data_IF_271259612226
#
_entry.id   IF_271259612226
#
_cell.length_a   1.000
_cell.length_b   1.000
_cell.length_c   1.000
_cell.angle_alpha   90.00
_cell.angle_beta   90.00
_cell.angle_gamma   90.00
#
_symmetry.space_group_name_H-M   'P 1'
#
loop_
_entity.id
_entity.type
_entity.pdbx_description
1 polymer ?
#
# COMPACT_ATOMS: atom_id res chain seq x y z
N UNK A 1 33.08 54.96 -9.70
CA UNK A 1 32.45 55.15 -11.20
C UNK A 1 32.86 53.91 -12.27
N UNK A 2 34.07 53.92 -12.15
CA UNK A 2 34.70 52.08 -12.56
C UNK A 2 33.61 51.19 -13.19
N UNK A 3 33.08 50.56 -12.06
CA UNK A 3 32.43 49.60 -12.08
C UNK A 3 30.94 49.48 -12.70
N UNK A 4 30.41 50.42 -12.95
CA UNK A 4 29.30 50.98 -13.25
C UNK A 4 29.42 50.43 -14.93
N UNK A 5 30.13 50.88 -15.64
CA UNK A 5 30.62 50.61 -16.97
C UNK A 5 30.93 49.21 -17.43
N UNK A 6 31.45 48.10 -16.66
CA UNK A 6 32.22 47.23 -16.94
C UNK A 6 30.85 46.02 -17.24
N UNK A 7 29.81 46.47 -16.32
CA UNK A 7 28.82 45.93 -16.42
C UNK A 7 28.09 45.61 -17.32
N UNK A 8 27.37 47.06 -18.25
CA UNK A 8 27.03 47.72 -19.27
C UNK A 8 27.78 46.26 -20.55
N UNK A 9 29.21 46.75 -20.21
CA UNK A 9 29.96 45.90 -21.37
C UNK A 9 29.67 44.12 -21.53
N UNK A 10 29.91 43.23 -20.26
CA UNK A 10 29.66 41.80 -20.52
C UNK A 10 27.86 41.87 -20.68
N UNK A 11 27.20 42.58 -20.38
CA UNK A 11 25.55 42.79 -20.82
C UNK A 11 25.41 42.44 -22.86
N UNK A 12 26.03 43.35 -22.56
CA UNK A 12 26.04 43.70 -24.52
C UNK A 12 26.63 42.44 -25.13
N UNK A 13 27.78 41.74 -24.35
CA UNK A 13 28.52 40.84 -24.98
C UNK A 13 27.63 39.22 -24.87
N UNK A 14 26.99 39.37 -23.96
CA UNK A 14 26.25 38.20 -23.48
C UNK A 14 25.34 38.05 -24.82
N UNK A 15 24.99 39.54 -24.97
CA UNK A 15 23.17 39.44 -26.03
C UNK A 15 23.51 39.32 -27.43
N UNK A 16 24.70 39.96 -27.58
CA UNK A 16 25.46 39.68 -28.89
C UNK A 16 25.51 38.44 -29.06
N UNK A 17 26.27 37.58 -28.09
CA UNK A 17 26.63 36.19 -28.26
C UNK A 17 25.11 35.28 -28.91
N UNK A 18 24.15 35.67 -27.82
CA UNK A 18 22.64 35.07 -27.96
C UNK A 18 22.44 35.33 -29.32
N UNK A 19 22.13 36.60 -30.48
CA UNK A 19 21.68 37.03 -31.73
C UNK A 19 22.10 35.97 -32.61
N UNK A 20 23.69 35.60 -32.43
CA UNK A 20 24.15 34.93 -33.69
C UNK A 20 24.27 33.33 -33.46
N UNK A 21 23.53 32.53 -32.28
CA UNK A 21 22.73 31.42 -32.12
C UNK A 21 21.66 31.02 -32.74
N UNK A 22 20.63 32.05 -33.09
CA UNK A 22 19.48 32.19 -33.80
C UNK A 22 19.23 32.40 -35.14
N UNK A 23 20.79 32.38 -35.82
CA UNK A 23 20.59 32.94 -37.10
C UNK A 23 21.07 31.84 -37.98
N UNK A 24 20.83 30.33 -37.36
CA UNK A 24 21.63 29.44 -38.10
C UNK A 24 21.32 28.04 -38.91
N UNK A 25 19.65 28.85 -39.14
CA UNK A 25 19.03 27.09 -39.56
C UNK A 25 17.49 28.20 -40.77
N UNK A 26 18.20 28.06 -42.11
CA UNK A 26 17.50 28.60 -43.40
C UNK A 26 18.48 28.59 -44.82
N UNK A 27 18.91 26.98 -45.10
CA UNK A 27 19.79 26.88 -45.89
C UNK A 27 18.64 26.11 -47.24
N UNK A 28 18.04 26.76 -48.12
CA UNK A 28 16.81 26.49 -49.14
C UNK A 28 17.49 25.12 -50.02
N UNK A 29 17.78 24.13 -49.55
CA UNK A 29 18.24 23.18 -50.26
C UNK A 29 17.04 22.68 -51.46
N UNK A 30 17.75 23.01 -52.72
CA UNK A 30 17.11 22.98 -54.25
C UNK A 30 16.81 21.15 -54.39
N UNK A 31 15.64 20.35 -53.93
CA UNK A 31 15.44 18.95 -54.44
C UNK A 31 14.43 18.95 -55.80
N UNK A 32 15.46 18.74 -56.99
CA UNK A 32 14.15 18.49 -57.88
C UNK A 32 14.66 17.17 -57.74
N UNK A 33 13.76 16.03 -57.37
CA UNK A 33 13.62 14.56 -57.20
C UNK A 33 12.46 13.90 -57.86
N UNK A 34 12.16 13.58 -58.78
CA UNK A 34 10.98 13.07 -60.00
C UNK A 34 10.45 11.89 -58.45
N UNK A 35 9.23 11.94 -58.43
CA UNK A 35 8.76 11.42 -57.50
C UNK A 35 8.70 9.50 -57.84
N UNK A 36 8.74 9.59 -59.18
CA UNK A 36 8.78 8.09 -59.84
C UNK A 36 10.30 7.26 -59.36
N UNK A 37 11.84 7.76 -58.99
CA UNK A 37 12.39 7.45 -58.87
C UNK A 37 12.76 6.85 -57.21
N UNK A 38 12.05 7.54 -56.46
CA UNK A 38 12.13 7.30 -55.32
C UNK A 38 11.28 6.16 -54.32
N UNK A 39 10.54 5.96 -55.57
CA UNK A 39 9.31 4.45 -55.25
C UNK A 39 9.94 3.38 -55.74
N UNK A 40 10.80 3.32 -56.97
CA UNK A 40 11.80 2.57 -57.70
C UNK A 40 12.86 1.93 -56.77
N UNK A 41 13.68 3.23 -56.01
CA UNK A 41 14.60 2.54 -55.41
C UNK A 41 14.31 2.29 -54.12
N UNK A 42 13.04 2.51 -53.54
CA UNK A 42 12.67 1.70 -51.69
C UNK A 42 12.23 0.57 -52.69
N UNK A 43 11.44 0.10 -53.38
CA UNK A 43 11.06 -1.08 -54.14
C UNK A 43 12.17 -2.26 -54.12
N UNK A 44 13.54 -1.65 -54.99
CA UNK A 44 14.63 -2.35 -55.17
C UNK A 44 15.32 -3.05 -53.50
N UNK A 45 15.51 -1.87 -52.63
CA UNK A 45 15.71 -2.40 -51.38
C UNK A 45 15.27 -3.70 -50.61
N UNK A 46 13.69 -3.80 -50.36
CA UNK A 46 13.35 -4.30 -49.87
C UNK A 46 13.59 -5.76 -50.86
N UNK A 47 13.63 -5.56 -51.92
CA UNK A 47 14.02 -7.27 -52.54
C UNK A 47 15.35 -8.18 -52.38
N UNK A 48 16.60 -7.14 -52.09
CA UNK A 48 17.81 -7.58 -51.39
C UNK A 48 18.05 -8.27 -50.18
N UNK A 49 17.11 -7.59 -49.34
CA UNK A 49 17.10 -8.48 -47.67
C UNK A 49 16.11 -10.13 -47.70
N UNK A 50 15.60 -10.32 -48.73
CA UNK A 50 14.94 -11.54 -48.89
C UNK A 50 15.47 -12.60 -49.19
N UNK A 51 16.87 -12.36 -49.80
CA UNK A 51 17.86 -13.66 -50.51
C UNK A 51 18.75 -13.64 -50.11
N UNK A 52 19.71 -13.10 -48.53
CA UNK A 52 20.26 -13.03 -47.59
C UNK A 52 20.71 -14.30 -46.36
N UNK A 53 19.91 -14.34 -46.39
CA UNK A 53 19.45 -15.29 -45.21
C UNK A 53 20.68 -17.25 -45.53
N UNK A 54 21.35 -17.61 -46.28
CA UNK A 54 21.58 -18.83 -46.18
C UNK A 54 23.35 -18.90 -46.13
N UNK A 55 24.05 -18.47 -45.33
CA UNK A 55 25.49 -18.72 -45.11
C UNK A 55 25.56 -20.05 -43.32
N UNK A 56 25.53 -21.14 -43.54
CA UNK A 56 26.02 -21.91 -42.89
C UNK A 56 27.32 -21.76 -41.90
N UNK A 57 27.29 -21.24 -40.92
CA UNK A 57 28.47 -20.35 -40.04
C UNK A 57 28.70 -21.53 -38.75
N UNK A 58 29.58 -22.23 -38.07
CA UNK A 58 29.39 -22.80 -37.11
C UNK A 58 29.56 -22.69 -35.93
N UNK A 59 28.70 -23.24 -35.34
CA UNK A 59 27.97 -23.21 -33.62
C UNK A 59 29.28 -22.98 -32.99
N UNK A 60 29.32 -21.58 -32.69
CA UNK A 60 29.87 -21.72 -31.27
C UNK A 60 28.62 -21.37 -29.98
N UNK A 61 28.61 -22.21 -29.04
CA UNK A 61 27.67 -22.58 -27.83
C UNK A 61 27.15 -21.26 -27.37
N UNK A 62 25.91 -20.46 -28.30
CA UNK A 62 25.09 -19.82 -26.98
C UNK A 62 25.46 -19.74 -25.62
N UNK A 63 25.95 -18.55 -25.06
CA UNK A 63 25.40 -18.75 -23.62
C UNK A 63 23.92 -19.00 -23.16
N UNK A 64 23.51 -20.11 -22.34
CA UNK A 64 21.95 -20.40 -22.55
C UNK A 64 21.67 -18.89 -21.49
N UNK A 65 20.92 -19.04 -22.47
CA UNK A 65 19.80 -17.32 -21.91
C UNK A 65 18.99 -17.97 -20.78
N UNK A 66 19.13 -17.69 -19.59
CA UNK A 66 18.14 -17.58 -18.30
C UNK A 66 16.99 -17.66 -19.38
N UNK A 67 16.12 -18.60 -18.85
CA UNK A 67 14.68 -18.60 -19.82
C UNK A 67 14.16 -17.23 -18.58
N UNK A 68 13.61 -16.44 -19.06
CA UNK A 68 12.56 -15.02 -18.26
C UNK A 68 10.81 -15.98 -17.71
N UNK A 69 11.03 -15.85 -16.18
CA UNK A 69 10.10 -16.54 -16.39
C UNK A 69 8.97 -16.37 -16.90
N UNK A 70 7.89 -16.93 -17.01
CA UNK A 70 6.64 -16.53 -17.54
C UNK A 70 5.91 -16.15 -16.49
N UNK A 71 5.04 -14.95 -17.20
CA UNK A 71 3.80 -14.15 -16.19
C UNK A 71 3.48 -15.36 -14.95
N UNK A 72 3.16 -15.41 -14.00
CA UNK A 72 2.67 -16.47 -12.96
C UNK A 72 1.07 -16.31 -12.90
N UNK A 73 0.41 -16.77 -14.28
CA UNK A 73 -1.05 -17.08 -13.47
C UNK A 73 -1.38 -17.13 -12.62
N UNK A 74 -2.85 -16.65 -12.21
CA UNK A 74 -2.98 -17.54 -11.08
C UNK A 74 -3.23 -18.99 -10.92
N UNK A 75 -2.60 -19.66 -9.81
CA UNK A 75 -2.26 -21.15 -9.62
C UNK A 75 -3.82 -21.71 -10.04
N UNK A 76 -3.84 -22.47 -10.84
CA UNK A 76 -5.31 -23.34 -11.20
C UNK A 76 -5.43 -24.78 -10.45
N UNK A 77 -5.93 -24.40 -9.27
CA UNK A 77 -6.02 -25.49 -8.47
C UNK A 77 -7.79 -26.20 -9.00
N UNK A 78 -6.59 -27.56 -8.93
CA UNK A 78 -7.87 -28.59 -10.33
C UNK A 78 -8.61 -29.11 -9.18
N UNK A 79 -9.75 -29.11 -9.17
CA UNK A 79 -10.96 -29.50 -9.01
C UNK A 79 -11.55 -31.18 -8.17
N UNK A 80 -10.87 -31.42 -7.76
CA UNK A 80 -10.85 -32.71 -6.69
C UNK A 80 -11.41 -31.67 -5.70
N UNK A 81 -12.24 -32.57 -4.50
CA UNK A 81 -12.87 -31.95 -3.25
C UNK A 81 -11.58 -32.16 -2.34
N UNK A 82 -10.69 -30.54 -2.11
CA UNK A 82 -10.11 -30.86 -1.26
C UNK A 82 -10.74 -30.97 0.26
N UNK A 83 -10.14 -31.82 0.66
CA UNK A 83 -10.18 -32.01 2.34
C UNK A 83 -9.58 -30.99 3.47
N UNK A 84 -9.88 -30.09 3.89
CA UNK A 84 -9.02 -29.20 4.87
C UNK A 84 -8.97 -29.56 6.10
N UNK A 85 -8.01 -30.32 6.72
CA UNK A 85 -8.02 -30.37 8.44
C UNK A 85 -7.97 -29.40 9.23
N UNK A 86 -7.38 -28.24 8.82
CA UNK A 86 -7.12 -26.99 9.65
C UNK A 86 -7.46 -26.53 8.83
N UNK A 87 -8.34 -24.98 9.52
CA UNK A 87 -8.82 -23.75 8.84
C UNK A 87 -8.57 -22.88 10.09
N UNK A 88 -7.93 -21.39 9.14
CA UNK A 88 -7.81 -20.28 10.17
C UNK A 88 -9.29 -19.79 11.00
N UNK A 89 -8.96 -19.74 12.33
CA UNK A 89 -9.47 -18.54 13.10
C UNK A 89 -10.12 -17.34 12.78
N UNK A 90 -10.56 -17.14 13.75
CA UNK A 90 -10.61 -15.44 13.60
C UNK A 90 -9.61 -14.52 14.12
N UNK A 91 -9.31 -13.96 13.60
CA UNK A 91 -7.60 -12.65 14.56
C UNK A 91 -8.30 -12.74 15.61
N UNK A 92 -7.14 -12.89 16.51
CA UNK A 92 -6.68 -12.47 17.78
C UNK A 92 -6.58 -11.31 18.12
N UNK A 93 -5.79 -10.84 19.05
CA UNK A 93 -4.90 -9.33 19.80
C UNK A 93 -4.41 -9.09 18.55
N UNK A 94 -4.33 -7.78 18.49
CA UNK A 94 -3.25 -7.60 17.34
C UNK A 94 -2.52 -7.03 18.11
N UNK A 95 -1.26 -7.71 17.43
CA UNK A 95 0.32 -8.01 17.95
C UNK A 95 1.33 -6.70 17.17
N UNK A 96 1.09 -6.02 16.06
CA UNK A 96 1.83 -5.63 15.30
C UNK A 96 0.80 -4.64 14.58
N UNK A 97 1.08 -3.19 13.52
CA UNK A 97 0.56 -2.47 13.14
C UNK A 97 1.35 -1.65 12.32
N UNK A 98 1.06 -1.82 10.99
CA UNK A 98 1.18 -0.71 10.16
C UNK A 98 0.45 0.56 9.94
N UNK A 99 0.46 1.90 10.30
CA UNK A 99 -0.98 3.03 9.86
C UNK A 99 0.07 3.64 8.81
N UNK A 100 -0.40 2.75 7.63
CA UNK A 100 0.16 3.89 6.35
C UNK A 100 -0.31 5.51 6.39
N UNK A 101 -0.97 6.14 6.64
CA UNK A 101 -1.55 7.28 6.96
C UNK A 101 -0.96 8.16 6.82
N UNK A 102 0.16 7.97 8.24
CA UNK A 102 1.07 8.49 8.95
C UNK A 102 2.45 8.53 7.97
N UNK A 103 2.53 7.46 7.23
CA UNK A 103 3.69 7.25 7.01
C UNK A 103 3.94 8.04 5.33
N UNK A 104 2.32 8.41 5.02
CA UNK A 104 1.76 8.46 2.91
C UNK A 104 2.88 9.50 2.61
N UNK A 105 3.54 9.39 1.58
CA UNK A 105 4.71 9.41 0.50
C UNK A 105 5.15 8.97 -0.66
N UNK A 106 4.89 9.13 -2.09
CA UNK A 106 5.47 8.61 -2.86
C UNK A 106 6.83 9.06 -2.91
N UNK A 107 8.06 7.67 -2.80
CA UNK A 107 8.98 8.18 -3.37
C UNK A 107 9.75 6.63 -3.94
N UNK A 108 9.52 7.00 -5.22
CA UNK A 108 10.16 5.82 -6.16
C UNK A 108 11.58 5.09 -5.76
N UNK A 109 12.43 6.21 -5.18
CA UNK A 109 14.09 5.13 -5.45
C UNK A 109 14.22 4.92 -3.85
N UNK A 110 13.00 4.74 -3.02
CA UNK A 110 13.38 4.03 -1.65
C UNK A 110 12.33 2.95 -1.76
N UNK A 111 11.69 2.48 -2.64
CA UNK A 111 10.41 1.93 -2.54
C UNK A 111 9.31 1.90 -1.54
N UNK A 112 8.59 3.09 -1.77
CA UNK A 112 7.57 3.56 -1.30
C UNK A 112 6.73 4.20 -2.19
N UNK A 113 5.41 3.32 -2.27
CA UNK A 113 4.78 3.89 -3.41
C UNK A 113 3.25 4.22 -3.02
N UNK A 114 2.74 5.44 -3.41
CA UNK A 114 1.52 5.98 -2.86
C UNK A 114 0.72 6.38 -4.04
N UNK A 115 0.45 5.10 -4.93
CA UNK A 115 0.00 5.00 -6.76
C UNK A 115 -1.30 4.19 -6.34
N UNK A 116 -2.30 4.35 -5.83
CA UNK A 116 -3.66 3.57 -6.16
C UNK A 116 -4.33 4.49 -6.88
N UNK A 117 -3.52 4.62 -8.20
CA UNK A 117 -4.36 5.87 -8.80
C UNK A 117 -4.16 4.93 -10.57
N UNK A 118 -5.46 4.87 -11.59
CA UNK A 118 -4.91 4.57 -12.88
C UNK A 118 -3.74 5.32 -13.68
N UNK A 119 -3.01 4.65 -14.51
CA UNK A 119 -2.13 5.86 -15.78
C UNK A 119 -3.03 6.56 -16.41
N UNK A 120 -2.24 7.68 -16.52
CA UNK A 120 -2.91 8.95 -17.11
C UNK A 120 -3.85 9.78 -16.51
N UNK A 121 -5.11 9.04 -16.72
CA UNK A 121 -6.12 9.74 -16.17
C UNK A 121 -6.22 10.04 -14.41
N UNK A 122 -5.09 9.68 -13.72
CA UNK A 122 -5.05 9.55 -12.18
C UNK A 122 -6.38 9.31 -11.28
N UNK A 123 -7.34 8.47 -11.75
CA UNK A 123 -8.49 7.99 -11.11
C UNK A 123 -7.86 7.19 -10.08
N UNK A 124 -9.16 7.70 -8.76
CA UNK A 124 -8.70 6.47 -7.82
C UNK A 124 -8.51 5.33 -7.71
N UNK A 125 -7.64 4.32 -6.85
CA UNK A 125 -8.41 2.58 -6.73
C UNK A 125 -8.46 2.77 -5.61
N UNK A 126 -9.74 3.01 -4.69
CA UNK A 126 -9.62 3.01 -3.14
C UNK A 126 -9.37 1.31 -2.87
N UNK A 127 -9.95 0.49 -3.85
CA UNK A 127 -9.36 -0.84 -3.56
C UNK A 127 -7.94 -1.11 -3.35
N UNK A 128 -7.04 -0.18 -3.78
CA UNK A 128 -5.82 -0.65 -3.31
C UNK A 128 -5.26 0.21 -2.38
N UNK A 129 -5.82 1.36 -2.11
CA UNK A 129 -5.26 2.76 -1.11
C UNK A 129 -5.12 2.08 0.14
N UNK A 130 -4.16 1.71 0.07
CA UNK A 130 -3.87 1.18 2.01
C UNK A 130 -3.90 2.10 3.21
N UNK A 131 -5.16 1.91 4.11
CA UNK A 131 -4.84 2.46 5.67
C UNK A 131 -4.46 2.65 6.64
N UNK A 132 -4.15 1.23 6.70
CA UNK A 132 -3.89 0.48 7.71
C UNK A 132 -3.73 -1.22 7.61
N UNK A 133 -2.40 -1.78 8.34
CA UNK A 133 -2.41 -3.26 8.24
C UNK A 133 -1.93 -3.47 9.80
N UNK A 134 -2.82 -4.56 10.36
CA UNK A 134 -3.00 -5.40 11.49
C UNK A 134 -2.40 -6.87 11.45
N UNK A 135 -1.51 -7.37 12.16
CA UNK A 135 -1.16 -8.62 12.15
C UNK A 135 -1.07 -8.95 13.58
N UNK A 136 -1.61 -10.20 13.84
CA UNK A 136 -2.03 -11.20 15.03
C UNK A 136 -1.71 -12.56 14.88
N UNK A 137 -1.26 -13.48 15.82
CA UNK A 137 -0.65 -14.72 15.41
C UNK A 137 -1.66 -15.69 16.91
N UNK A 138 -1.72 -17.04 15.56
CA UNK A 138 -1.72 -17.97 16.90
C UNK A 138 -0.82 -19.01 16.52
N UNK A 139 -1.08 -20.10 17.64
CA UNK A 139 0.08 -21.28 17.52
C UNK A 139 0.34 -21.86 16.11
N UNK A 140 -0.60 -21.76 14.67
CA UNK A 140 -0.60 -22.36 13.64
C UNK A 140 -0.69 -21.39 12.40
N UNK A 141 -0.94 -20.06 12.68
CA UNK A 141 -1.21 -19.22 11.55
C UNK A 141 -0.82 -17.95 12.08
N UNK A 142 0.00 -16.96 10.97
CA UNK A 142 0.52 -15.70 10.97
C UNK A 142 -1.04 -14.91 10.17
N UNK A 143 -1.53 -14.26 11.13
CA UNK A 143 -2.89 -13.26 10.00
C UNK A 143 -2.60 -11.72 9.71
N UNK A 144 -2.95 -11.47 8.66
CA UNK A 144 -3.12 -9.90 8.27
C UNK A 144 -4.71 -9.02 7.66
N UNK A 145 -4.85 -8.29 8.16
CA UNK A 145 -6.00 -7.68 8.11
C UNK A 145 -5.52 -6.31 7.17
N UNK A 146 -5.76 -5.72 6.18
CA UNK A 146 -5.58 -4.82 5.28
C UNK A 146 -6.33 -4.30 5.01
N UNK A 147 -6.69 -2.68 5.77
CA UNK A 147 -7.68 -1.79 5.11
C UNK A 147 -7.40 -1.30 4.23
N UNK A 148 -8.18 -1.08 3.40
CA UNK A 148 -7.90 -0.11 2.34
C UNK A 148 -9.22 1.08 2.38
N UNK A 149 -8.93 1.52 1.37
CA UNK A 149 -9.62 2.99 1.69
C UNK A 149 -10.99 3.25 1.23
N UNK A 150 -11.56 2.41 0.34
CA UNK A 150 -12.75 1.53 0.31
C UNK A 150 -12.44 0.76 -1.10
N UNK A 151 -14.31 0.14 -1.40
CA UNK A 151 -13.73 -1.02 -2.57
C UNK A 151 -13.49 -0.40 -3.59
N UNK A 152 -13.39 -0.87 -4.92
CA UNK A 152 -13.46 -0.53 -6.13
C UNK A 152 -14.47 0.22 -6.62
N UNK A 153 -14.23 1.68 -7.10
CA UNK A 153 -15.39 2.34 -6.97
C UNK A 153 -17.05 1.54 -8.81
N UNK A 154 -15.90 1.41 -9.37
CA UNK A 154 -16.93 0.44 -10.63
C UNK A 154 -17.39 -0.71 -10.06
N UNK A 155 -16.81 -1.71 -9.51
CA UNK A 155 -16.85 -3.12 -9.49
C UNK A 155 -17.63 -2.98 -7.87
N UNK A 156 -17.32 -2.52 -7.14
CA UNK A 156 -17.70 -2.69 -5.79
C UNK A 156 -17.60 -3.71 -4.98
N UNK A 157 -16.19 -3.62 -5.40
CA UNK A 157 -15.48 -5.36 -4.91
C UNK A 157 -13.88 -5.26 -5.04
N UNK A 158 -13.29 -5.95 -4.03
CA UNK A 158 -11.84 -5.78 -3.96
C UNK A 158 -10.99 -6.78 -4.86
N UNK A 159 -10.87 -5.95 -6.35
CA UNK A 159 -10.22 -6.12 -7.45
C UNK A 159 -8.61 -6.00 -7.34
N UNK A 160 -8.41 -5.80 -6.43
CA UNK A 160 -6.90 -5.78 -6.35
C UNK A 160 -5.80 -7.34 -6.25
N UNK A 161 -4.48 -7.02 -6.24
CA UNK A 161 -3.65 -8.27 -5.75
C UNK A 161 -3.23 -7.69 -4.17
N UNK A 162 -3.27 -8.36 -3.29
CA UNK A 162 -2.89 -8.38 -1.75
C UNK A 162 -1.67 -9.03 -1.46
N UNK A 163 -0.71 -8.16 -1.52
CA UNK A 163 0.70 -8.77 -0.75
C UNK A 163 0.72 -8.46 1.06
N UNK A 164 1.64 -9.82 1.47
CA UNK A 164 2.97 -9.82 2.76
C UNK A 164 3.74 -10.00 2.53
N UNK A 165 4.85 -9.19 2.26
CA UNK A 165 6.13 -9.41 2.10
C UNK A 165 6.70 -9.84 4.23
N UNK A 166 7.73 -11.08 3.69
CA UNK A 166 8.11 -11.33 5.03
C UNK A 166 9.44 -11.05 5.21
N UNK A 167 10.50 -10.87 6.21
CA UNK A 167 11.98 -10.58 5.79
C UNK A 167 12.29 -11.68 6.88
N UNK A 168 12.74 -12.44 7.36
CA UNK A 168 12.83 -13.21 8.16
C UNK A 168 14.38 -13.09 8.79
N UNK A 169 15.12 -12.37 8.07
CA UNK A 169 16.80 -12.51 8.39
C UNK A 169 16.54 -11.04 8.76
N UNK A 170 16.34 -9.89 8.18
CA UNK A 170 15.68 -8.68 8.50
C UNK A 170 16.99 -7.93 7.88
N UNK A 171 17.13 -8.47 6.66
CA UNK A 171 18.43 -7.59 5.63
C UNK A 171 18.01 -6.61 4.51
N UNK A 172 16.57 -6.12 4.51
CA UNK A 172 15.53 -5.94 3.64
C UNK A 172 15.41 -5.88 2.35
N UNK A 173 16.04 -7.58 2.02
CA UNK A 173 15.07 -8.05 1.13
C UNK A 173 14.16 -9.30 1.72
N UNK A 174 13.27 -9.56 1.46
CA UNK A 174 11.79 -10.42 1.64
C UNK A 174 12.40 -11.81 0.92
N UNK A 175 12.60 -12.50 2.46
CA UNK A 175 12.44 -14.22 2.28
C UNK A 175 11.05 -14.82 1.73
N UNK A 176 9.83 -14.15 1.74
CA UNK A 176 8.32 -14.64 1.57
C UNK A 176 7.93 -13.52 1.20
N UNK A 177 6.92 -13.57 -0.06
CA UNK A 177 5.56 -12.89 -0.30
C UNK A 177 4.30 -13.99 -0.35
N UNK A 178 3.63 -13.48 0.44
CA UNK A 178 2.48 -14.44 0.37
C UNK A 178 1.60 -13.34 -0.48
N UNK A 179 0.79 -13.77 -1.28
CA UNK A 179 0.24 -12.81 -2.72
C UNK A 179 -1.59 -13.59 -2.54
N UNK A 180 -2.29 -12.76 -2.41
CA UNK A 180 -3.33 -13.44 -2.77
C UNK A 180 -4.32 -12.38 -4.00
N UNK A 181 -5.36 -13.04 -5.51
CA UNK A 181 -5.07 -12.54 -6.50
C UNK A 181 -6.48 -12.47 -6.32
N UNK A 182 -6.99 -11.22 -6.68
CA UNK A 182 -8.59 -10.72 -6.60
C UNK A 182 -9.54 -11.73 -5.81
N UNK A 183 -9.15 -11.02 -3.75
CA UNK A 183 -10.03 -12.17 -2.93
C UNK A 183 -11.57 -12.37 -3.27
N UNK A 184 -12.44 -13.29 -3.32
CA UNK A 184 -13.63 -13.57 -3.73
C UNK A 184 -14.06 -13.12 -2.49
N UNK A 185 -15.58 -12.14 -3.20
CA UNK A 185 -15.90 -11.32 -2.24
C UNK A 185 -16.68 -12.22 -0.65
N UNK A 186 -16.53 -13.04 -0.80
CA UNK A 186 -16.72 -14.04 0.33
C UNK A 186 -16.43 -13.38 1.87
N UNK A 187 -16.67 -13.95 2.84
CA UNK A 187 -16.49 -13.63 4.08
C UNK A 187 -16.03 -15.11 4.71
N UNK A 188 -16.40 -16.12 3.98
CA UNK A 188 -15.56 -17.33 5.07
C UNK A 188 -14.07 -17.68 4.05
N UNK A 189 -13.15 -17.76 5.13
CA UNK A 189 -11.73 -18.14 4.35
C UNK A 189 -12.26 -19.17 3.48
N UNK A 190 -11.13 -18.65 2.09
CA UNK A 190 -10.93 -19.63 0.19
C UNK A 190 -9.34 -19.62 0.90
N UNK A 191 -8.78 -20.56 0.00
CA UNK A 191 -7.91 -21.08 -0.27
C UNK A 191 -7.35 -21.08 -1.70
N UNK A 192 -8.45 -20.91 -2.52
CA UNK A 192 -8.07 -20.11 -3.88
C UNK A 192 -7.52 -19.09 -4.17
N UNK A 193 -7.03 -18.51 -5.29
CA UNK A 193 -6.54 -17.26 -5.32
C UNK A 193 -5.59 -17.13 -4.35
N UNK A 194 -4.98 -17.43 -4.00
CA UNK A 194 -3.70 -17.19 -2.99
C UNK A 194 -2.84 -17.79 -3.25
N UNK A 195 -1.29 -17.47 -3.39
CA UNK A 195 -0.02 -18.27 -3.18
C UNK A 195 1.08 -17.51 -2.36
N UNK A 196 2.04 -18.26 -1.88
CA UNK A 196 2.83 -17.95 -0.95
C UNK A 196 4.28 -18.55 -1.98
N UNK A 197 5.60 -17.44 -2.28
CA UNK A 197 6.97 -17.59 -3.11
C UNK A 197 7.43 -16.83 -1.95
N UNK A 198 9.14 -17.65 -2.29
CA UNK A 198 10.08 -17.26 -1.54
C UNK A 198 11.13 -17.26 -2.39
N UNK A 199 12.36 -16.39 -2.06
CA UNK A 199 13.29 -15.83 -2.67
C UNK A 199 14.54 -17.17 -2.04
N UNK A 200 14.94 -17.50 -2.79
CA UNK A 200 16.13 -19.02 -2.37
C UNK A 200 16.89 -18.38 -2.49
N UNK A 201 17.71 -17.28 -3.46
CA UNK A 201 19.00 -16.94 -3.57
C UNK A 201 18.89 -15.48 -2.82
N UNK A 202 17.99 -14.75 -2.29
CA UNK A 202 18.13 -13.67 -1.49
C UNK A 202 18.86 -12.46 -2.45
N UNK A 203 18.31 -12.26 -3.49
CA UNK A 203 18.61 -11.61 -4.32
C UNK A 203 17.11 -10.90 -4.81
N UNK A 204 15.60 -10.95 -3.94
CA UNK A 204 14.88 -9.57 -4.98
C UNK A 204 15.42 -8.49 -4.74
N UNK A 205 15.20 -7.99 -6.03
CA UNK A 205 15.31 -6.85 -6.48
C UNK A 205 17.09 -6.66 -7.08
N UNK A 206 17.11 -5.37 -7.03
CA UNK A 206 18.71 -4.42 -7.36
C UNK A 206 20.08 -5.07 -6.26
N UNK A 207 20.95 -4.53 -6.56
CA UNK A 207 22.26 -4.68 -5.35
C UNK A 207 21.89 -4.06 -3.81
N UNK A 208 20.40 -2.88 -3.77
CA UNK A 208 20.47 -2.34 -2.71
C UNK A 208 18.82 -2.24 -2.03
N UNK A 209 18.95 -2.91 -1.58
CA UNK A 209 17.62 -3.79 -1.16
C UNK A 209 16.74 -2.28 -0.75
N UNK A 210 15.38 -2.49 -1.04
CA UNK A 210 14.65 -1.12 -1.42
C UNK A 210 14.79 -0.08 -1.39
N UNK A 211 15.88 0.19 -2.58
CA UNK A 211 16.71 1.21 -3.34
C UNK A 211 17.27 1.10 -4.45
N UNK A 212 15.69 1.72 -5.51
CA UNK A 212 16.23 1.84 -6.62
C UNK A 212 17.42 1.80 -7.52
N UNK A 213 18.25 1.38 -8.10
CA UNK A 213 19.28 0.79 -9.17
C UNK A 213 19.38 1.23 -10.52
N UNK A 214 20.34 1.20 -11.23
CA UNK A 214 20.60 1.41 -12.64
C UNK A 214 19.84 -0.39 -12.96
N UNK A 215 19.13 0.11 -14.32
CA UNK A 215 18.75 -1.18 -14.78
C UNK A 215 19.25 -2.28 -15.02
N UNK A 216 18.99 -3.39 -14.75
CA UNK A 216 19.69 -4.54 -14.74
C UNK A 216 18.78 -5.92 -15.17
N UNK A 217 18.78 -6.50 -16.38
CA UNK A 217 17.89 -7.88 -16.24
C UNK A 217 18.20 -8.77 -16.04
N UNK A 218 19.37 -8.88 -15.50
CA UNK A 218 19.35 -10.17 -14.62
C UNK A 218 19.25 -10.15 -12.99
N UNK A 219 18.56 -9.29 -12.70
CA UNK A 219 17.67 -9.24 -11.38
C UNK A 219 15.98 -9.99 -11.73
N UNK A 220 15.57 -10.00 -10.43
CA UNK A 220 14.58 -10.73 -10.29
C UNK A 220 13.92 -10.35 -8.89
N UNK A 221 12.57 -10.81 -8.85
CA UNK A 221 12.26 -11.01 -7.38
C UNK A 221 12.07 -12.11 -7.00
N UNK A 222 10.74 -12.76 -6.16
CA UNK A 222 10.75 -13.89 -6.02
C UNK A 222 10.73 -14.78 -7.08
N UNK A 223 11.22 -16.18 -6.87
CA UNK A 223 11.58 -17.13 -8.16
C UNK A 223 10.87 -18.44 -7.95
N UNK A 224 10.26 -18.80 -6.63
CA UNK A 224 9.70 -20.03 -6.64
C UNK A 224 8.21 -19.97 -5.89
N UNK A 225 7.36 -20.59 -6.26
CA UNK A 225 6.08 -20.68 -5.58
C UNK A 225 6.49 -21.78 -4.48
N UNK A 226 6.29 -21.15 -2.85
CA UNK A 226 6.34 -22.64 -2.39
C UNK A 226 5.04 -23.27 -1.77
N UNK A 227 3.45 -22.35 -2.21
CA UNK A 227 2.29 -22.59 -1.95
C UNK A 227 1.43 -21.93 -2.86
N UNK A 228 0.50 -22.43 -3.78
CA UNK A 228 -0.20 -24.60 -3.46
C UNK A 228 1.32 -25.48 -3.43
N UNK A 229 1.90 -25.03 -4.28
CA UNK A 229 2.90 -26.10 -4.62
C UNK A 229 2.30 -27.07 -6.04
N UNK A 230 3.16 -27.97 -6.38
CA UNK A 230 2.84 -29.08 -7.60
C UNK A 230 3.80 -30.30 -7.10
N UNK A 231 3.08 -31.47 -6.78
CA UNK A 231 1.30 -31.30 -6.48
C UNK A 231 1.07 -30.53 -5.14
N UNK A 232 0.09 -30.55 -4.84
CA UNK A 232 -0.17 -29.72 -3.45
C UNK A 232 -0.46 -30.87 -2.41
N UNK A 233 0.52 -30.74 -1.26
CA UNK A 233 0.99 -31.97 -0.17
C UNK A 233 0.08 -31.24 1.23
N UNK A 234 0.06 -29.42 1.14
CA UNK A 234 -0.58 -28.84 2.34
C UNK A 234 -1.99 -28.13 2.15
N UNK A 235 -2.96 -28.68 1.68
CA UNK A 235 -3.90 -27.98 1.55
C UNK A 235 -4.64 -26.82 1.99
N UNK A 236 -3.98 -26.54 3.57
CA UNK A 236 -4.47 -25.93 4.34
C UNK A 236 -3.19 -24.47 4.67
N UNK A 237 -2.46 -24.30 3.64
CA UNK A 237 -1.22 -23.76 3.55
C UNK A 237 -1.18 -22.09 3.46
N UNK A 238 -2.54 -21.26 3.00
CA UNK A 238 -2.54 -20.34 3.16
C UNK A 238 -3.93 -19.48 2.65
N UNK A 239 -4.67 -18.70 3.05
CA UNK A 239 -6.20 -18.58 2.56
C UNK A 239 -6.55 -16.64 3.00
N UNK A 240 -7.43 -16.70 2.42
CA UNK A 240 -7.98 -15.59 2.21
C UNK A 240 -9.61 -14.97 2.11
N UNK A 241 -9.66 -14.18 2.60
CA UNK A 241 -11.25 -13.68 2.72
C UNK A 241 -11.72 -12.07 2.80
N UNK A 242 -12.44 -11.74 2.71
CA UNK A 242 -12.96 -10.45 2.56
C UNK A 242 -13.61 -10.38 4.45
N UNK A 243 -12.86 -9.15 5.07
CA UNK A 243 -13.24 -9.50 6.82
C UNK A 243 -14.77 -9.33 6.78
N UNK A 244 -15.93 -10.33 7.72
CA UNK A 244 -16.81 -10.03 8.18
C UNK A 244 -17.56 -9.28 8.70
N UNK A 245 -16.51 -8.35 8.93
CA UNK A 245 -17.11 -6.74 9.85
C UNK A 245 -16.58 -5.75 8.88
N UNK A 246 -16.07 -6.06 7.60
CA UNK A 246 -15.39 -4.59 6.98
C UNK A 246 -15.72 -4.85 5.32
N UNK A 247 -16.12 -4.64 4.37
CA UNK A 247 -16.32 -5.07 3.57
C UNK A 247 -14.81 -4.40 2.75
N UNK A 248 -14.40 -3.49 3.53
CA UNK A 248 -12.95 -2.74 2.49
C UNK A 248 -12.10 -3.31 3.47
N UNK A 249 -11.98 -4.57 3.93
CA UNK A 249 -10.51 -4.76 4.48
C UNK A 249 -10.65 -6.30 4.10
N UNK A 250 -9.22 -6.75 3.28
CA UNK A 250 -9.15 -7.99 3.32
C UNK A 250 -8.34 -8.83 4.29
N UNK A 251 -8.54 -10.08 4.87
CA UNK A 251 -7.70 -11.08 5.68
C UNK A 251 -7.37 -11.83 4.96
N UNK A 252 -6.12 -12.16 5.56
CA UNK A 252 -5.03 -13.11 5.01
C UNK A 252 -4.86 -13.93 5.74
N UNK A 253 -4.26 -15.16 5.88
CA UNK A 253 -3.53 -16.21 6.87
C UNK A 253 -2.54 -17.05 6.22
N UNK A 254 -1.49 -16.95 6.49
CA UNK A 254 -0.29 -18.19 6.23
C UNK A 254 0.08 -19.20 7.60
N UNK A 255 -0.10 -20.20 7.23
CA UNK A 255 0.84 -21.34 8.46
C UNK A 255 1.85 -21.08 8.49
N UNK A 256 2.21 -20.93 10.09
CA UNK A 256 3.84 -20.38 10.32
C UNK A 256 5.03 -21.47 10.14
N UNK A 257 4.30 -22.38 9.67
CA UNK A 257 5.40 -23.78 9.41
C UNK A 257 5.80 -23.20 7.63
N UNK A 258 5.06 -22.67 6.92
CA UNK A 258 5.79 -22.73 5.86
C UNK A 258 6.38 -21.56 5.00
N UNK A 259 6.69 -20.64 6.24
CA UNK A 259 7.83 -19.30 6.19
C UNK A 259 8.85 -19.69 7.19
N UNK A 260 8.83 -21.31 7.93
CA UNK A 260 9.88 -21.34 8.82
C UNK A 260 9.50 -21.18 10.26
N UNK A 261 8.19 -21.25 10.49
CA UNK A 261 7.93 -20.51 11.97
C UNK A 261 9.37 -19.58 12.50
N UNK A 262 9.30 -18.63 12.26
CA UNK A 262 9.97 -17.50 12.29
C UNK A 262 9.58 -17.10 13.79
N UNK A 263 10.42 -16.76 14.85
CA UNK A 263 10.04 -16.41 16.62
C UNK A 263 10.11 -14.57 15.88
N UNK A 264 10.70 -14.00 14.95
CA UNK A 264 10.78 -12.39 14.60
C UNK A 264 11.23 -11.69 13.39
N UNK A 265 10.38 -11.21 12.86
CA UNK A 265 10.78 -10.81 11.17
C UNK A 265 10.44 -9.46 11.58
N UNK A 266 10.68 -8.92 9.80
CA UNK A 266 10.08 -7.27 9.68
C UNK A 266 8.91 -8.15 8.50
N UNK A 267 7.76 -7.21 8.58
CA UNK A 267 7.10 -7.13 7.25
C UNK A 267 6.50 -6.06 6.88
N UNK A 268 6.00 -6.05 5.52
CA UNK A 268 5.21 -4.95 5.14
C UNK A 268 4.39 -5.63 3.97
N UNK A 269 3.32 -4.59 3.47
CA UNK A 269 2.11 -4.91 2.77
C UNK A 269 2.14 -4.04 1.80
N UNK A 270 1.65 -4.77 0.35
CA UNK A 270 1.29 -3.93 -0.60
C UNK A 270 0.24 -4.33 -1.51
N UNK A 271 -0.32 -3.63 -2.32
CA UNK A 271 -1.46 -3.74 -3.07
C UNK A 271 -1.18 -3.80 -4.91
N UNK A 272 -1.41 -4.63 -5.59
CA UNK A 272 -1.23 -3.94 -7.17
C UNK A 272 -2.12 -4.50 -7.78
N UNK A 273 -2.21 -3.99 -9.05
CA UNK A 273 -3.45 -4.15 -10.20
C UNK A 273 -3.19 -3.61 -11.61
N UNK A 274 -1.67 -3.35 -11.48
CA UNK A 274 -1.31 -3.32 -12.69
C UNK A 274 0.00 -3.87 -13.18
N UNK A 275 0.95 -4.82 -12.23
CA UNK A 275 2.25 -5.11 -12.39
C UNK A 275 2.01 -6.51 -12.21
N UNK A 276 1.21 -6.95 -11.15
CA UNK A 276 0.95 -8.37 -10.69
C UNK A 276 2.18 -9.27 -10.93
N UNK A 277 3.23 -9.06 -10.72
CA UNK A 277 4.72 -10.09 -10.93
C UNK A 277 5.30 -9.53 -9.44
N UNK A 278 5.36 -11.49 -9.15
CA UNK A 278 6.20 -11.49 -7.50
C UNK A 278 7.66 -11.42 -8.12
N UNK A 279 7.51 -11.88 -9.48
CA UNK A 279 9.16 -12.29 -10.00
C UNK A 279 9.74 -10.85 -10.30
N UNK A 280 9.49 -9.89 -9.77
CA UNK A 280 9.90 -8.77 -10.35
C UNK A 280 9.70 -7.69 -8.69
N UNK A 281 9.61 -8.19 -8.13
CA UNK A 281 9.42 -7.23 -6.93
C UNK A 281 10.43 -6.80 -6.64
N UNK A 282 10.39 -5.56 -5.61
CA UNK A 282 11.43 -4.29 -5.55
C UNK A 282 11.12 -3.60 -7.37
N UNK A 283 10.00 -2.90 -7.75
CA UNK A 283 9.66 -2.27 -8.69
C UNK A 283 10.43 -1.79 -9.35
N UNK A 284 10.90 -0.44 -8.46
CA UNK A 284 12.11 0.36 -9.09
C UNK A 284 13.32 0.12 -9.32
N UNK A 285 13.64 -1.53 -9.36
CA UNK A 285 14.72 -2.20 -9.78
C UNK A 285 14.57 -2.07 -11.61
N UNK A 286 13.30 -2.42 -11.65
CA UNK A 286 12.94 -2.66 -13.09
C UNK A 286 12.21 -1.40 -14.07
N UNK A 287 12.02 -0.64 -13.63
CA UNK A 287 11.23 1.04 -14.33
C UNK A 287 12.82 1.97 -13.89
N UNK A 288 12.82 2.40 -14.38
CA UNK A 288 13.36 4.04 -14.83
C UNK A 288 12.26 5.10 -13.68
N UNK A 289 12.26 6.20 -13.03
CA UNK A 289 11.47 7.19 -12.31
C UNK A 289 10.50 7.89 -13.85
N UNK A 290 11.03 7.68 -15.00
CA UNK A 290 10.63 8.27 -15.89
C UNK A 290 9.95 7.38 -16.96
N UNK A 291 9.83 6.43 -16.71
CA UNK A 291 8.92 5.04 -17.20
C UNK A 291 8.03 4.46 -16.02
N UNK A 292 8.23 4.90 -14.94
CA UNK A 292 7.47 4.37 -13.42
C UNK A 292 6.46 5.64 -13.67
N UNK A 293 6.81 6.69 -14.30
CA UNK A 293 5.76 7.71 -13.51
C UNK A 293 5.69 8.71 -12.23
N UNK A 294 5.19 9.54 -11.80
CA UNK A 294 4.80 10.03 -10.92
C UNK A 294 3.15 10.63 -10.72
N UNK A 295 2.77 10.14 -8.87
CA UNK A 295 1.75 10.96 -8.62
C UNK A 295 1.72 12.36 -8.85
N UNK A 296 2.62 12.66 -8.22
CA UNK A 296 2.25 14.21 -8.19
C UNK A 296 2.72 15.23 -9.39
N UNK A 297 1.48 15.98 -9.75
CA UNK A 297 1.47 16.70 -11.00
C UNK A 297 2.31 17.63 -10.96
N UNK A 298 3.64 18.58 -10.11
CA UNK A 298 4.66 19.04 -9.94
C UNK A 298 6.05 18.25 -10.78
N UNK A 299 6.06 16.93 -10.52
CA UNK A 299 7.05 15.95 -11.09
C UNK A 299 6.96 15.80 -12.92
N UNK A 300 8.46 16.39 -12.93
CA UNK A 300 8.25 16.18 -14.48
C UNK A 300 7.82 15.08 -15.27
N UNK A 301 7.92 13.75 -14.77
CA UNK A 301 7.67 12.65 -14.95
C UNK A 301 6.01 12.07 -14.83
N UNK A 302 5.36 13.00 -14.14
CA UNK A 302 3.54 13.11 -14.11
C UNK A 302 2.87 13.18 -16.11
N UNK A 303 1.82 12.19 -15.65
CA UNK A 303 1.11 11.24 -14.78
C UNK A 303 2.11 10.02 -14.23
N UNK A 304 1.44 8.71 -13.57
CA UNK A 304 1.26 7.66 -13.31
C UNK A 304 1.60 7.19 -15.06
N UNK A 305 2.42 5.92 -15.36
CA UNK A 305 2.37 5.05 -16.21
C UNK A 305 3.17 3.82 -15.81
N UNK A 306 3.49 3.11 -15.93
CA UNK A 306 4.38 1.52 -16.04
C UNK A 306 3.88 1.04 -14.64
N UNK A 307 4.55 1.96 -13.64
CA UNK A 307 4.18 1.34 -12.15
C UNK A 307 2.64 2.83 -11.43
N UNK A 308 1.71 1.99 -11.90
CA UNK A 308 0.32 2.94 -11.61
C UNK A 308 -0.21 1.63 -10.47
N UNK A 309 -1.49 1.89 -10.13
CA UNK A 309 -2.54 0.99 -9.36
C UNK A 309 -1.38 0.34 -8.23
N UNK A 310 -0.90 0.94 -8.11
CA UNK A 310 0.10 -0.04 -6.64
C UNK A 310 0.05 0.75 -5.41
N UNK A 311 -0.08 0.32 -4.46
CA UNK A 311 0.48 1.07 -2.85
C UNK A 311 0.93 0.32 -2.24
N UNK A 312 2.23 0.57 -1.04
CA UNK A 312 2.76 -0.62 -0.17
C UNK A 312 3.27 0.87 1.19
N UNK A 313 3.03 -0.39 2.32
CA UNK A 313 3.70 0.21 3.73
C UNK A 313 5.02 0.48 3.46
N UNK A 314 6.01 0.98 4.56
CA UNK A 314 6.58 0.66 4.92
C UNK A 314 6.92 -0.54 6.05
N UNK A 315 7.57 -0.87 6.57
CA UNK A 315 8.41 -2.22 6.96
C UNK A 315 7.78 -1.98 8.79
N UNK A 316 7.05 -3.39 9.53
CA UNK A 316 6.91 -3.43 10.45
C UNK A 316 7.69 -4.22 11.41
N UNK A 317 8.33 -4.28 12.44
CA UNK A 317 8.74 -5.74 13.50
C UNK A 317 7.67 -6.42 13.85
N UNK A 318 7.96 -7.43 13.66
CA UNK A 318 7.13 -8.69 14.61
C UNK A 318 7.99 -9.64 15.36
N UNK A 319 7.81 -9.61 16.82
CA UNK A 319 8.89 -10.17 17.66
C UNK A 319 10.02 -9.67 18.12
N UNK A 320 10.49 -8.35 17.76
CA UNK A 320 11.68 -7.86 18.56
C UNK A 320 11.38 -6.04 18.74
N UNK A 321 12.63 -5.69 19.20
CA UNK A 321 12.07 -3.78 19.11
C UNK A 321 13.25 -3.44 18.11
N UNK A 322 12.98 -2.76 17.04
CA UNK A 322 13.59 -2.18 15.84
C UNK A 322 14.42 -1.07 16.31
N UNK A 323 15.73 -1.14 16.14
CA UNK A 323 16.43 0.37 16.50
C UNK A 323 16.42 1.00 15.41
N UNK A 324 15.85 1.73 14.28
CA UNK A 324 15.58 2.14 13.15
C UNK A 324 16.65 2.33 12.59
N UNK A 325 17.52 0.73 12.08
CA UNK A 325 18.20 0.87 11.11
C UNK A 325 17.74 0.09 10.31
N UNK A 326 16.76 -1.05 10.60
CA UNK A 326 16.59 -2.13 9.63
C UNK A 326 15.47 -1.36 8.55
N UNK A 327 15.90 -1.74 7.30
CA UNK A 327 15.99 -1.19 5.51
C UNK A 327 14.28 -1.18 5.64
N UNK A 328 13.95 0.02 5.15
CA UNK A 328 12.59 -0.10 5.23
C UNK A 328 11.15 0.03 6.01
N UNK A 329 12.04 -0.02 7.41
CA UNK A 329 11.31 0.14 8.50
C UNK A 329 10.77 1.73 8.59
N UNK A 330 9.06 1.58 9.08
CA UNK A 330 8.50 2.71 9.58
C UNK A 330 8.92 3.35 9.97
N UNK A 331 9.19 4.81 10.35
CA UNK A 331 10.25 5.84 10.94
C UNK A 331 9.14 5.99 12.37
N UNK A 332 9.47 5.69 13.00
CA UNK A 332 9.30 5.79 14.50
C UNK A 332 8.77 7.26 14.74
N UNK A 333 8.00 7.46 15.16
CA UNK A 333 6.86 8.81 15.09
C UNK A 333 7.72 9.52 16.62
N UNK A 334 8.80 10.16 16.65
CA UNK A 334 9.29 10.57 17.84
C UNK A 334 8.05 11.29 18.47
N UNK A 335 7.36 10.65 19.58
CA UNK A 335 6.35 11.45 20.22
C UNK A 335 7.40 12.26 21.12
N UNK A 336 7.33 13.60 20.22
CA UNK A 336 8.13 14.50 20.95
C UNK A 336 7.54 15.02 22.49
N UNK A 337 8.53 14.48 23.48
CA UNK A 337 8.54 14.29 24.68
C UNK A 337 7.55 15.56 25.24
N UNK A 338 6.65 16.12 25.11
CA UNK A 338 5.77 17.01 25.82
C UNK A 338 6.63 17.31 26.98
N UNK A 339 7.08 18.52 26.63
CA UNK A 339 8.23 18.89 27.84
C UNK A 339 7.61 19.40 28.83
N UNK A 340 7.76 18.29 30.26
CA UNK A 340 6.78 18.27 31.27
C UNK A 340 7.29 19.56 32.03
N UNK A 341 5.25 20.52 32.10
CA UNK A 341 5.56 21.60 32.63
C UNK A 341 6.56 21.91 34.04
N UNK A 342 7.24 22.96 33.57
CA UNK A 342 8.45 23.08 34.24
C UNK A 342 8.09 24.03 35.38
N UNK A 343 7.68 22.85 36.81
CA UNK A 343 7.27 23.24 38.05
C UNK A 343 8.25 24.79 37.97
N UNK A 344 7.32 25.87 38.79
CA UNK A 344 7.78 26.45 38.87
C UNK A 344 7.88 26.66 40.56
N UNK A 345 8.67 25.77 41.04
CA UNK A 345 9.19 25.95 42.89
C UNK A 345 8.61 27.81 43.29
N UNK A 346 7.06 27.05 43.93
CA UNK A 346 6.50 27.58 44.64
C UNK A 346 7.21 27.93 45.71
N UNK A 347 7.61 29.10 46.65
CA UNK A 347 8.70 28.86 48.10
C UNK A 347 8.41 28.07 48.96
N UNK A 348 8.88 27.67 49.84
CA UNK A 348 9.32 27.35 50.88
C UNK A 348 8.01 26.63 52.07
N UNK A 349 7.68 25.66 52.13
CA UNK A 349 7.52 25.19 53.27
C UNK A 349 8.03 23.62 53.83
N UNK A 350 8.61 24.40 54.76
CA UNK A 350 10.00 22.95 55.86
C UNK A 350 8.77 21.60 56.50
N UNK A 351 9.26 20.95 55.83
CA UNK A 351 8.61 19.46 56.44
C UNK A 351 9.23 19.10 57.46
N UNK A 352 8.47 18.95 58.47
CA UNK A 352 8.19 18.70 59.98
C UNK A 352 9.04 17.16 60.38
N UNK A 353 9.84 16.52 60.23
CA UNK A 353 10.28 14.95 60.47
C UNK A 353 9.50 14.45 61.79
N UNK A 354 8.62 13.52 61.65
CA UNK A 354 8.02 13.07 62.55
C UNK A 354 8.18 11.35 61.96
N UNK A 355 8.98 10.52 62.65
CA UNK A 355 9.09 8.72 62.24
C UNK A 355 7.67 8.29 62.77
N UNK A 356 7.45 7.86 61.81
CA UNK A 356 6.47 6.80 61.18
C UNK A 356 6.55 5.47 61.26
N UNK A 357 5.95 4.76 62.13
CA UNK A 357 6.22 3.08 61.96
C UNK A 357 5.74 2.65 60.92
N UNK A 358 6.29 1.42 59.89
CA UNK A 358 5.54 0.80 59.00
C UNK A 358 4.63 -0.08 59.80
N UNK A 359 2.80 0.27 59.42
CA UNK A 359 2.21 -0.55 59.53
C UNK A 359 1.71 -1.22 58.06
N UNK A 360 1.61 -2.08 57.84
CA UNK A 360 1.30 -3.23 56.47
C UNK A 360 -0.18 -2.75 55.64
N UNK A 361 0.01 -1.87 55.46
CA UNK A 361 -1.85 -1.45 54.83
C UNK A 361 -1.68 -2.78 53.73
N UNK A 362 -2.70 -3.64 54.12
CA UNK A 362 -3.44 -4.20 53.04
C UNK A 362 -4.38 -3.52 52.07
N UNK A 363 -3.86 -3.35 51.29
CA UNK A 363 -4.78 -2.61 49.83
C UNK A 363 -6.12 -3.58 49.78
N UNK A 364 -7.48 -3.48 50.31
CA UNK A 364 -8.51 -4.01 49.18
C UNK A 364 -8.60 -3.10 48.17
N UNK A 365 -8.69 -4.07 47.22
CA UNK A 365 -9.02 -3.79 45.93
C UNK A 365 -10.84 -3.33 45.81
N UNK A 366 -11.41 -2.78 46.29
CA UNK A 366 -12.98 -2.22 46.41
C UNK A 366 -13.22 -1.00 45.09
N UNK A 367 -13.91 -1.85 44.26
CA UNK A 367 -14.63 -1.37 42.91
C UNK A 367 -13.96 -2.10 41.62
N UNK A 368 -14.61 -2.33 40.64
CA UNK A 368 -14.06 -2.51 39.19
C UNK A 368 -13.35 -1.06 38.29
N UNK A 369 -13.03 -1.56 38.08
CA UNK A 369 -12.26 0.32 36.84
C UNK A 369 -13.68 0.57 36.55
N UNK A 370 -13.99 2.01 36.51
CA UNK A 370 -15.25 2.14 36.25
C UNK A 370 -14.89 2.64 34.09
N UNK A 371 -15.66 1.97 33.73
CA UNK A 371 -15.58 1.67 32.39
C UNK A 371 -15.37 3.26 31.95
N UNK A 372 -14.37 3.67 30.76
CA UNK A 372 -15.00 4.75 30.37
C UNK A 372 -15.76 4.91 28.91
N UNK A 373 -16.75 5.70 28.87
CA UNK A 373 -17.65 5.96 27.14
C UNK A 373 -16.97 5.05 26.12
N UNK A 374 -17.40 4.47 25.69
CA UNK A 374 -17.36 4.16 24.12
C UNK A 374 -17.61 5.03 23.04
N UNK A 375 -17.31 5.26 21.91
CA UNK A 375 -17.68 6.27 20.93
C UNK A 375 -18.20 5.78 19.67
N UNK A 376 -19.37 6.37 19.29
CA UNK A 376 -20.36 5.91 18.19
C UNK A 376 -19.94 7.06 17.06
N UNK A 377 -19.64 6.40 15.56
CA UNK A 377 -19.32 7.05 14.65
C UNK A 377 -20.27 6.72 13.78
N UNK A 378 -21.25 7.81 13.27
CA UNK A 378 -22.17 7.60 12.06
C UNK A 378 -21.59 8.24 10.80
N UNK A 379 -21.48 7.62 9.54
CA UNK A 379 -20.81 8.20 8.20
C UNK A 379 -21.72 8.38 6.99
N UNK A 380 -21.86 9.51 6.56
CA UNK A 380 -22.50 9.06 5.00
C UNK A 380 -21.50 8.79 4.06
N UNK A 381 -21.86 7.65 3.18
CA UNK A 381 -20.95 7.43 2.33
C UNK A 381 -20.95 7.97 1.15
N UNK A 382 -20.04 8.38 0.40
CA UNK A 382 -20.07 9.55 -0.97
C UNK A 382 -20.12 10.92 0.09
N UNK A 383 -19.25 11.61 0.87
CA UNK A 383 -19.11 12.88 1.08
C UNK A 383 -19.27 14.23 0.42
N UNK A 384 -20.17 14.84 -0.01
CA UNK A 384 -20.29 16.00 -0.64
C UNK A 384 -21.28 17.30 0.93
N UNK A 385 -20.44 18.03 0.71
CA UNK A 385 -20.87 19.42 1.58
C UNK A 385 -22.25 19.51 1.24
N UNK A 386 -22.28 20.23 0.12
CA UNK A 386 -23.32 20.23 -0.94
C UNK A 386 -24.49 19.63 -0.81
N UNK A 387 -24.03 18.21 0.02
CA UNK A 387 -25.58 17.03 -0.68
C UNK A 387 -25.74 16.53 0.73
N UNK A 388 -25.09 16.99 1.79
CA UNK A 388 -25.37 16.09 3.10
C UNK A 388 -25.88 17.11 3.83
N UNK A 389 -26.02 18.61 3.89
CA UNK A 389 -25.92 19.39 4.43
C UNK A 389 -27.89 19.70 5.10
N UNK A 390 -28.67 18.21 4.64
CA UNK A 390 -29.81 18.30 5.24
C UNK A 390 -29.72 16.69 5.91
N UNK A 391 -28.47 16.35 6.47
CA UNK A 391 -28.59 14.73 6.79
C UNK A 391 -28.41 15.35 8.60
N UNK A 392 -29.13 14.15 8.82
CA UNK A 392 -29.42 14.56 10.51
C UNK A 392 -28.95 12.69 11.00
N UNK A 393 -28.44 12.78 12.05
CA UNK A 393 -28.36 11.08 12.76
C UNK A 393 -28.59 11.68 14.23
N UNK A 394 -29.45 10.39 14.72
CA UNK A 394 -29.77 10.20 15.93
C UNK A 394 -29.67 8.98 16.99
N UNK A 395 -29.03 9.47 17.65
CA UNK A 395 -28.60 8.16 18.61
C UNK A 395 -29.13 8.48 20.07
N UNK A 396 -30.43 7.61 20.48
CA UNK A 396 -31.41 7.75 21.69
C UNK A 396 -31.89 9.08 21.52
N UNK A 397 -32.32 9.70 20.44
CA UNK A 397 -32.87 11.07 20.57
C UNK A 397 -31.88 12.16 20.53
N UNK A 398 -30.67 11.91 20.86
CA UNK A 398 -29.63 13.08 20.43
C UNK A 398 -28.98 13.29 19.04
N UNK A 399 -29.60 13.98 18.56
CA UNK A 399 -29.35 14.42 17.18
C UNK A 399 -27.90 15.32 16.53
N UNK A 400 -27.26 14.91 15.94
CA UNK A 400 -26.17 15.72 15.11
C UNK A 400 -26.34 15.84 13.85
N UNK A 401 -25.73 17.03 13.28
CA UNK A 401 -25.62 16.67 10.90
C UNK A 401 -24.77 16.55 11.38
N UNK A 402 -23.39 15.79 10.29
CA UNK A 402 -22.49 15.99 9.86
C UNK A 402 -21.26 16.48 9.71
N UNK A 403 -20.56 16.49 9.91
CA UNK A 403 -19.57 17.35 10.08
C UNK A 403 -18.96 18.13 8.91
N UNK A 404 -18.47 19.34 8.49
CA UNK A 404 -18.51 19.38 7.00
C UNK A 404 -17.11 18.96 6.47
N UNK A 405 -16.02 18.83 7.63
CA UNK A 405 -14.82 18.33 6.66
C UNK A 405 -15.04 16.53 6.27
N UNK A 406 -15.77 15.63 6.69
CA UNK A 406 -15.02 13.76 6.81
C UNK A 406 -16.95 13.54 6.28
N UNK A 407 -18.01 14.10 6.94
CA UNK A 407 -19.44 14.05 6.78
C UNK A 407 -19.49 12.77 7.96
N UNK A 408 -18.40 12.54 9.05
CA UNK A 408 -18.96 11.99 10.38
C UNK A 408 -19.98 12.64 11.67
N UNK A 409 -20.35 12.03 12.60
CA UNK A 409 -21.02 12.23 13.91
C UNK A 409 -20.69 11.34 14.67
N UNK A 410 -20.01 11.55 15.89
CA UNK A 410 -19.38 10.84 16.75
C UNK A 410 -20.68 11.49 18.57
N UNK A 411 -20.15 10.52 18.75
CA UNK A 411 -21.12 9.94 20.15
C UNK A 411 -20.35 9.75 21.47
N UNK A 412 -20.00 10.25 22.44
CA UNK A 412 -19.35 9.25 24.15
C UNK A 412 -20.70 8.81 24.82
N UNK A 413 -20.79 7.62 24.40
CA UNK A 413 -22.22 6.90 25.43
C UNK A 413 -21.20 5.43 26.38
N UNK A 414 -22.17 5.65 27.48
CA UNK A 414 -21.60 4.10 28.13
C UNK A 414 -22.22 2.96 27.20
N UNK A 415 -21.46 1.92 27.53
CA UNK A 415 -21.71 0.74 26.81
C UNK A 415 -22.98 0.33 26.99
N UNK A 416 -23.46 -0.01 25.76
CA UNK A 416 -25.21 -0.42 25.67
C UNK A 416 -25.32 -1.34 23.98
N UNK A 417 -26.74 -0.60 24.20
CA UNK A 417 -27.10 -1.07 22.63
C UNK A 417 -27.74 0.04 22.21
N UNK A 418 -27.44 0.82 20.90
CA UNK A 418 -28.32 1.82 20.80
C UNK A 418 -28.85 1.84 19.13
N UNK A 419 -29.70 2.37 19.15
CA UNK A 419 -30.36 2.58 17.55
C UNK A 419 -30.12 3.84 16.80
N UNK A 420 -28.91 4.06 16.19
CA UNK A 420 -29.01 4.97 15.21
C UNK A 420 -30.17 5.28 13.97
N UNK A 421 -30.46 6.29 14.53
CA UNK A 421 -31.74 7.34 12.67
C UNK A 421 -30.84 7.70 11.79
N UNK A 422 -30.96 7.66 11.20
CA UNK A 422 -30.63 8.83 10.14
C UNK A 422 -31.77 9.09 8.80
N UNK A 423 -31.76 10.14 8.46
CA UNK A 423 -32.81 10.90 8.14
C UNK A 423 -32.18 11.84 6.73
N UNK A 424 -32.33 12.26 5.99
CA UNK A 424 -32.16 13.12 4.36
C UNK A 424 -33.01 13.28 3.35
N UNK A 425 -33.87 14.26 4.05
CA UNK A 425 -35.63 14.83 3.46
C UNK A 425 -35.34 14.90 2.07
N UNK A 426 -34.32 15.50 1.44
CA UNK A 426 -33.69 15.83 -0.22
C UNK A 426 -33.27 14.62 -1.16
N UNK A 427 -32.65 13.82 -0.14
CA UNK A 427 -32.24 12.43 -1.18
C UNK A 427 -32.49 11.71 -1.00
N UNK A 428 -32.74 10.79 0.20
CA UNK A 428 -33.23 9.39 0.76
C UNK A 428 -31.90 9.31 1.50
N UNK A 429 -32.27 8.16 2.26
CA UNK A 429 -30.70 7.43 2.91
C UNK A 429 -31.04 5.87 3.37
N UNK A 430 -30.64 5.09 3.11
CA UNK A 430 -30.49 3.68 3.57
C UNK A 430 -28.70 3.25 4.26
N UNK A 431 -29.06 2.39 5.36
CA UNK A 431 -30.79 2.22 5.64
C UNK A 431 -31.15 3.47 6.26
N UNK A 432 -32.00 3.49 7.04
CA UNK A 432 -32.67 4.54 7.73
C UNK A 432 -32.57 4.74 9.27
N UNK A 433 -31.82 3.35 9.36
CA UNK A 433 -31.89 2.75 10.92
C UNK A 433 -30.83 1.82 11.25
N UNK A 434 -29.55 1.51 11.75
CA UNK A 434 -29.05 0.54 12.34
C UNK A 434 -28.84 0.21 13.67
N UNK A 435 -29.02 -0.82 14.41
CA UNK A 435 -28.48 -1.10 15.60
C UNK A 435 -27.02 -1.85 16.10
N UNK A 436 -26.49 -0.91 16.99
CA UNK A 436 -25.12 -0.84 17.17
C UNK A 436 -24.70 -1.36 18.91
N UNK A 437 -24.16 -1.96 19.43
CA UNK A 437 -23.41 -2.39 20.25
C UNK A 437 -21.90 -1.76 20.65
N UNK A 438 -22.32 -1.25 21.64
CA UNK A 438 -20.82 -0.26 22.05
C UNK A 438 -20.35 -1.12 23.30
N UNK A 439 -19.34 -1.44 23.25
CA UNK A 439 -18.34 -2.22 24.59
C UNK A 439 -17.27 -0.80 25.22
N UNK A 440 -16.47 -1.07 26.42
CA UNK A 440 -16.01 -0.06 26.71
C UNK A 440 -14.69 0.10 26.17
N UNK A 441 -14.16 1.17 25.93
CA UNK A 441 -13.16 1.76 24.97
C UNK A 441 -13.31 1.66 23.64
N UNK A 442 -14.56 1.23 23.22
CA UNK A 442 -14.75 0.65 21.89
C UNK A 442 -14.78 1.75 21.20
N UNK A 443 -14.55 1.86 19.69
CA UNK A 443 -14.93 2.92 18.62
C UNK A 443 -15.86 2.05 17.63
N UNK A 444 -17.25 2.40 17.15
CA UNK A 444 -17.70 1.13 16.15
C UNK A 444 -18.49 2.41 14.91
N UNK A 445 -18.33 1.98 14.20
CA UNK A 445 -18.73 2.45 12.59
C UNK A 445 -19.88 2.25 12.12
N UNK A 446 -20.46 2.88 12.02
CA UNK A 446 -21.73 2.74 11.18
C UNK A 446 -22.30 3.43 10.04
N UNK A 447 -22.35 2.78 8.63
CA UNK A 447 -22.05 4.14 7.42
C UNK A 447 -23.72 3.53 7.04
N UNK A 448 -23.71 4.88 5.98
CA UNK A 448 -24.88 5.31 5.62
C UNK A 448 -25.03 5.70 4.26
N UNK A 449 -25.76 5.35 3.13
CA UNK A 449 -25.47 5.94 1.66
C UNK A 449 -26.60 6.44 1.32
N UNK A 450 -26.18 7.84 0.74
CA UNK A 450 -27.32 8.88 -0.20
C UNK A 450 -27.48 8.15 -1.09
N UNK A 451 -28.78 7.99 -1.52
CA UNK A 451 -28.98 7.79 -2.90
C UNK A 451 -30.63 7.89 -2.98
N UNK A 452 -31.23 8.35 -4.97
CA UNK A 452 -32.76 9.21 -5.15
C UNK A 452 -33.58 8.44 -4.21
N UNK A 453 -34.31 9.02 -3.18
CA UNK A 453 -35.28 8.73 -2.63
C UNK A 453 -36.57 8.14 -3.40
#
# INVERSE_FOLDING_TARGET
>A
MVKKKFRHVVIFIVILGLMAFFSGCNLPGTISSNVDDIVAQTMTALSIQALASSNETAVTPEPQGAEIPTPMTPPENTAAPVIHVIMPGEMQTIESTVDDIKYNGDDFNIEMYERPFTETQMENRFDLDLQKIDMSTDNTFFYFSLDLKDVNIDTKTMDGNYGIEFDIDKDGRGDYLLWAYQPPVSISWDYLGIALFSDNNKDVGGTRAMVSDPLNPAWNGYETEVWPGKPLTDPDGAWMRISPGDATSVQLAVKRSLVGNPTSFLWGSCTDDQIKASYKFDYNDFYTDAEAGSPYAANPNYPLKALSQMDNTCREAWGFKPTGNEPGICKQTVVQATAKPKNTSKPGVTPTKTPVTPTKQVITLTEPPTCLNGMIVAWVSLWNAAWTSSVTFCVNGDCKNPRADDGGADWLVPPGVYTITASAPAFGISPSSVETRIECDKKEHNYFTLGPG
#
